data_IF_355335504725
#
_entry.id   IF_355335504725
#
_cell.length_a   1.000
_cell.length_b   1.000
_cell.length_c   1.000
_cell.angle_alpha   90.00
_cell.angle_beta   90.00
_cell.angle_gamma   90.00
#
_symmetry.space_group_name_H-M   'P 1'
#
loop_
_entity.id
_entity.type
_entity.pdbx_description
1 polymer ?
#
# COMPACT_ATOMS: atom_id res chain seq x y z
N UNK A 1 -29.96 -39.60 -32.66
CA UNK A 1 -30.44 -38.44 -34.11
C UNK A 1 -31.96 -38.05 -33.71
N UNK A 2 -31.62 -36.33 -33.30
CA UNK A 2 -33.04 -36.32 -33.11
C UNK A 2 -33.04 -34.52 -33.66
N UNK A 3 -33.68 -34.12 -34.25
CA UNK A 3 -34.24 -32.15 -34.15
C UNK A 3 -33.85 -31.42 -33.82
N UNK A 4 -33.52 -30.44 -35.11
CA UNK A 4 -33.53 -29.14 -35.18
C UNK A 4 -35.09 -28.55 -34.42
N UNK A 5 -35.11 -27.56 -33.45
CA UNK A 5 -35.81 -26.99 -33.03
C UNK A 5 -35.44 -25.17 -32.92
N UNK A 6 -35.93 -24.48 -33.53
CA UNK A 6 -35.68 -22.74 -33.41
C UNK A 6 -36.79 -22.57 -32.62
N UNK A 7 -36.64 -21.51 -31.93
CA UNK A 7 -37.39 -20.63 -31.00
C UNK A 7 -36.60 -19.67 -30.66
N UNK A 8 -36.60 -18.37 -31.10
CA UNK A 8 -36.78 -17.49 -29.83
C UNK A 8 -37.30 -16.94 -28.86
N UNK A 9 -36.40 -16.11 -28.47
CA UNK A 9 -36.39 -15.06 -27.51
C UNK A 9 -36.19 -13.62 -27.02
N UNK A 10 -37.36 -13.00 -27.01
CA UNK A 10 -38.08 -11.88 -26.71
C UNK A 10 -36.59 -10.63 -27.05
N UNK A 11 -36.83 -9.83 -27.96
CA UNK A 11 -36.52 -8.32 -27.69
C UNK A 11 -37.19 -8.11 -25.96
N UNK A 12 -36.10 -7.67 -25.56
CA UNK A 12 -36.18 -6.72 -23.88
C UNK A 12 -35.79 -5.63 -23.84
N UNK A 13 -35.71 -4.17 -24.49
CA UNK A 13 -35.45 -3.40 -24.41
C UNK A 13 -34.76 -2.67 -23.41
N UNK A 14 -33.65 -3.22 -22.74
CA UNK A 14 -33.29 -2.48 -21.32
C UNK A 14 -32.80 -0.64 -21.58
N UNK A 15 -33.86 0.11 -21.25
CA UNK A 15 -33.79 1.40 -21.38
C UNK A 15 -34.35 1.92 -20.37
N UNK A 16 -33.16 1.45 -19.12
CA UNK A 16 -33.69 1.53 -17.90
C UNK A 16 -32.29 3.38 -17.88
N UNK A 17 -32.67 4.62 -18.56
CA UNK A 17 -31.41 5.44 -18.52
C UNK A 17 -32.07 6.01 -16.80
N UNK A 18 -31.30 5.44 -16.04
CA UNK A 18 -31.10 5.74 -14.67
C UNK A 18 -30.59 6.72 -15.04
N UNK A 19 -31.13 8.68 -14.33
CA UNK A 19 -30.27 9.51 -14.65
C UNK A 19 -28.90 9.11 -13.74
N UNK A 20 -27.86 9.09 -14.26
CA UNK A 20 -26.91 9.15 -13.50
C UNK A 20 -26.70 10.54 -12.16
N UNK A 21 -26.27 9.79 -11.09
CA UNK A 21 -26.71 11.00 -10.17
C UNK A 21 -25.76 12.40 -10.63
N UNK A 22 -26.34 13.60 -10.77
CA UNK A 22 -25.60 14.50 -11.32
C UNK A 22 -24.90 15.23 -10.53
N UNK A 23 -23.25 15.03 -10.89
CA UNK A 23 -21.98 15.35 -9.74
C UNK A 23 -22.54 16.40 -8.40
N UNK A 24 -22.19 16.21 -7.31
CA UNK A 24 -22.91 17.34 -6.68
C UNK A 24 -21.41 18.04 -6.25
N UNK A 25 -21.51 19.09 -6.98
CA UNK A 25 -20.34 20.06 -6.33
C UNK A 25 -19.47 19.76 -4.72
N UNK A 26 -18.46 19.32 -5.03
CA UNK A 26 -17.39 18.94 -3.76
C UNK A 26 -17.55 19.86 -2.61
N UNK A 27 -17.75 21.38 -2.73
CA UNK A 27 -18.08 22.39 -1.93
C UNK A 27 -19.68 22.56 -1.22
N UNK A 28 -20.37 21.74 -1.46
CA UNK A 28 -21.99 21.06 -0.76
C UNK A 28 -21.69 19.75 -0.04
N UNK A 29 -20.32 19.20 -0.31
CA UNK A 29 -20.38 17.73 -0.04
C UNK A 29 -20.15 17.83 1.77
N UNK A 30 -21.26 18.01 2.86
CA UNK A 30 -20.11 17.59 4.23
C UNK A 30 -19.42 16.31 3.92
N UNK A 31 -18.26 16.47 4.19
CA UNK A 31 -17.24 15.93 4.25
C UNK A 31 -16.59 15.12 5.48
N UNK A 32 -16.65 16.04 6.59
CA UNK A 32 -16.46 15.46 7.73
C UNK A 32 -17.77 14.66 8.43
N UNK A 33 -18.97 15.00 7.97
CA UNK A 33 -20.00 14.03 8.18
C UNK A 33 -19.83 12.55 7.73
N UNK A 34 -19.50 12.71 6.46
CA UNK A 34 -19.39 11.59 5.41
C UNK A 34 -17.87 10.87 5.95
N UNK A 35 -16.84 11.56 6.09
CA UNK A 35 -15.78 10.66 6.73
C UNK A 35 -16.32 9.80 8.00
N UNK A 36 -16.70 10.59 9.21
CA UNK A 36 -17.00 10.01 10.12
C UNK A 36 -17.65 8.77 10.63
N UNK A 37 -18.43 8.97 9.21
CA UNK A 37 -19.55 7.67 8.97
C UNK A 37 -19.08 6.42 8.39
N UNK A 38 -18.14 6.98 7.65
CA UNK A 38 -16.88 5.74 6.50
C UNK A 38 -16.11 4.69 7.80
N UNK A 39 -16.51 3.20 7.17
CA UNK A 39 -16.05 2.70 8.38
C UNK A 39 -16.85 1.78 8.92
N UNK A 40 -18.21 2.80 9.33
CA UNK A 40 -19.22 2.38 10.96
C UNK A 40 -20.02 2.58 9.87
N UNK A 41 -21.00 3.52 9.41
CA UNK A 41 -22.43 3.14 9.27
C UNK A 41 -22.75 3.15 7.72
N UNK A 42 -21.76 3.53 7.15
CA UNK A 42 -21.15 3.36 5.52
C UNK A 42 -19.81 2.66 5.26
N UNK A 43 -19.89 1.58 5.10
CA UNK A 43 -18.61 0.54 4.68
C UNK A 43 -17.90 1.06 4.01
N UNK A 44 -16.86 0.52 3.84
CA UNK A 44 -15.29 0.68 2.67
C UNK A 44 -16.11 -0.66 1.54
N UNK A 45 -16.03 0.08 0.51
CA UNK A 45 -16.54 -0.20 -1.03
C UNK A 45 -15.16 0.30 -1.62
N UNK A 46 -14.09 -0.09 -1.78
CA UNK A 46 -12.84 0.42 -2.64
C UNK A 46 -12.30 -0.21 -3.57
N UNK A 47 -12.34 0.30 -4.87
CA UNK A 47 -11.68 0.06 -6.33
C UNK A 47 -10.35 0.60 -5.94
N UNK A 48 -9.98 -0.31 -5.97
CA UNK A 48 -8.15 -0.62 -6.32
C UNK A 48 -8.03 -1.05 -8.15
N UNK A 49 -7.41 0.57 -8.71
CA UNK A 49 -7.68 0.08 -9.47
C UNK A 49 -6.10 -0.80 -10.16
N UNK A 50 -6.28 -1.58 -10.87
CA UNK A 50 -4.91 -2.87 -11.05
C UNK A 50 -4.83 -2.46 -12.93
N UNK A 51 -5.84 -2.34 -13.75
CA UNK A 51 -5.92 -2.16 -14.83
C UNK A 51 -6.59 -1.09 -15.80
N UNK A 52 -7.84 -1.11 -15.00
CA UNK A 52 -8.92 0.05 -15.72
C UNK A 52 -8.44 1.11 -16.16
N UNK A 53 -7.73 2.09 -15.68
CA UNK A 53 -6.98 3.07 -16.10
C UNK A 53 -6.01 2.99 -17.08
N UNK A 54 -5.81 1.88 -18.14
CA UNK A 54 -4.99 1.01 -18.47
C UNK A 54 -5.12 2.04 -19.83
N UNK A 55 -6.25 1.83 -20.60
CA UNK A 55 -6.42 2.71 -21.94
C UNK A 55 -6.14 4.15 -22.07
N UNK A 56 -6.67 4.93 -20.64
CA UNK A 56 -6.18 6.15 -20.44
C UNK A 56 -4.57 6.63 -20.15
N UNK A 57 -3.56 5.52 -20.46
CA UNK A 57 -2.34 5.58 -19.80
C UNK A 57 -2.58 6.15 -18.30
N UNK A 58 -3.28 5.44 -17.77
CA UNK A 58 -3.03 5.33 -16.23
C UNK A 58 -3.85 6.63 -15.64
N UNK A 59 -4.58 7.22 -16.35
CA UNK A 59 -5.02 8.70 -15.93
C UNK A 59 -6.46 8.13 -15.84
N UNK A 60 -7.36 8.42 -14.57
CA UNK A 60 -8.32 9.09 -13.83
C UNK A 60 -9.15 9.91 -14.96
N UNK A 61 -10.33 9.47 -15.37
CA UNK A 61 -11.31 10.36 -16.00
C UNK A 61 -12.85 10.62 -15.47
N UNK A 62 -13.56 11.80 -15.82
CA UNK A 62 -14.52 11.72 -15.32
C UNK A 62 -15.61 10.47 -15.58
N UNK A 63 -15.51 10.03 -16.62
CA UNK A 63 -16.24 8.66 -17.37
C UNK A 63 -15.71 7.80 -16.33
N UNK A 64 -14.48 7.44 -16.03
CA UNK A 64 -14.33 6.76 -14.62
C UNK A 64 -14.70 6.66 -13.31
N UNK A 65 -14.86 7.91 -13.14
CA UNK A 65 -15.60 8.16 -11.41
C UNK A 65 -17.21 7.65 -11.96
N UNK A 66 -17.59 7.80 -12.80
CA UNK A 66 -19.38 7.68 -13.07
C UNK A 66 -19.39 6.16 -12.72
N UNK A 67 -18.21 5.76 -13.36
CA UNK A 67 -19.04 3.90 -13.24
C UNK A 67 -18.17 3.54 -11.99
N UNK A 68 -17.34 4.35 -11.41
CA UNK A 68 -16.85 3.55 -9.82
C UNK A 68 -18.27 3.90 -8.96
N UNK A 69 -19.03 5.45 -9.38
CA UNK A 69 -20.17 5.61 -8.56
C UNK A 69 -21.69 5.13 -8.58
N UNK A 70 -21.53 4.84 -10.16
CA UNK A 70 -22.54 3.68 -10.45
C UNK A 70 -22.38 2.30 -9.53
N UNK A 71 -21.46 1.76 -10.12
CA UNK A 71 -20.72 0.55 -8.94
C UNK A 71 -20.82 0.10 -7.92
N UNK A 72 -21.39 1.75 -7.21
CA UNK A 72 -21.37 1.77 -5.73
C UNK A 72 -20.52 1.56 -4.71
N UNK A 73 -19.27 2.05 -5.25
CA UNK A 73 -18.11 2.24 -4.78
C UNK A 73 -17.95 3.40 -4.03
N UNK A 74 -17.42 3.72 -2.93
CA UNK A 74 -17.21 5.03 -2.07
C UNK A 74 -15.86 5.60 -2.15
N UNK A 75 -14.90 5.04 -2.71
CA UNK A 75 -13.49 5.29 -2.30
C UNK A 75 -13.05 4.48 -3.58
N UNK A 76 -11.92 5.69 -3.97
CA UNK A 76 -11.01 5.37 -5.39
C UNK A 76 -9.49 5.19 -4.96
N UNK A 77 -8.53 3.84 -5.58
CA UNK A 77 -7.31 4.05 -5.50
C UNK A 77 -6.40 3.93 -6.99
N UNK A 78 -6.19 4.56 -7.12
CA UNK A 78 -5.69 5.36 -8.51
C UNK A 78 -4.45 4.01 -8.82
N UNK A 79 -4.24 3.26 -10.00
CA UNK A 79 -3.10 2.10 -10.48
C UNK A 79 -1.47 2.96 -9.69
N UNK A 80 -1.55 4.55 -10.20
CA UNK A 80 -0.31 4.77 -10.47
C UNK A 80 -0.16 6.94 -10.03
N UNK A 81 0.65 7.28 -9.62
CA UNK A 81 1.07 8.46 -9.44
C UNK A 81 0.50 9.18 -8.23
N UNK A 82 0.97 8.48 -7.08
CA UNK A 82 1.14 9.12 -5.80
C UNK A 82 2.20 9.64 -5.40
N UNK A 83 3.61 9.16 -6.40
CA UNK A 83 4.60 10.12 -5.83
C UNK A 83 4.99 11.18 -6.58
N UNK A 84 3.91 12.26 -7.60
CA UNK A 84 3.47 13.15 -8.24
C UNK A 84 2.53 14.11 -7.73
N UNK A 85 2.36 14.92 -6.15
CA UNK A 85 1.44 15.62 -5.84
C UNK A 85 0.86 16.51 -6.77
N UNK A 86 0.98 17.03 -7.67
CA UNK A 86 -0.01 17.58 -8.64
C UNK A 86 -1.15 16.71 -9.42
N UNK A 87 -1.02 15.04 -9.45
CA UNK A 87 -1.48 14.11 -10.24
C UNK A 87 -2.62 13.74 -8.69
N UNK A 88 -2.02 14.15 -7.29
CA UNK A 88 -2.64 13.37 -6.48
C UNK A 88 -3.59 14.22 -6.27
N UNK A 89 -3.14 15.57 -6.15
CA UNK A 89 -4.41 16.93 -6.93
C UNK A 89 -5.19 16.82 -7.46
N UNK A 90 -5.12 16.32 -8.35
CA UNK A 90 -5.84 16.40 -9.86
C UNK A 90 -7.17 15.39 -9.33
N UNK A 91 -6.51 13.60 -9.47
CA UNK A 91 -7.26 12.70 -9.06
C UNK A 91 -8.01 12.92 -7.98
N UNK A 92 -7.69 13.18 -6.44
CA UNK A 92 -8.38 13.73 -5.74
C UNK A 92 -9.62 14.94 -5.83
N UNK A 93 -9.02 15.69 -6.59
CA UNK A 93 -10.52 16.50 -6.68
C UNK A 93 -11.98 16.25 -7.83
N UNK A 94 -11.04 15.08 -8.39
CA UNK A 94 -11.58 14.20 -9.25
C UNK A 94 -13.00 13.44 -9.10
N UNK A 95 -12.18 12.69 -7.82
CA UNK A 95 -12.76 12.08 -7.20
C UNK A 95 -14.07 12.60 -6.06
N UNK A 96 -13.50 13.99 -5.66
CA UNK A 96 -14.23 14.58 -4.91
C UNK A 96 -15.42 15.53 -5.62
N UNK A 97 -15.08 16.21 -6.85
CA UNK A 97 -16.50 16.34 -7.90
C UNK A 97 -17.52 15.21 -8.14
N UNK A 98 -17.13 13.85 -7.85
CA UNK A 98 -18.07 12.32 -8.25
C UNK A 98 -18.45 12.42 -6.69
N UNK A 99 -18.43 12.63 -5.54
CA UNK A 99 -18.33 12.43 -3.83
C UNK A 99 -17.97 11.05 -3.81
N UNK A 100 -16.65 10.81 -4.22
CA UNK A 100 -16.11 9.39 -3.88
C UNK A 100 -14.52 9.83 -3.04
N UNK A 101 -14.28 9.04 -2.33
CA UNK A 101 -12.91 8.97 -1.84
C UNK A 101 -11.72 8.71 -2.29
N UNK A 102 -10.82 9.47 -1.90
CA UNK A 102 -9.43 9.07 -2.63
C UNK A 102 -8.62 8.46 -1.25
N UNK A 103 -7.86 7.51 -1.65
CA UNK A 103 -6.57 7.14 -1.30
C UNK A 103 -5.38 6.91 -2.44
N UNK A 104 -3.94 7.75 -2.33
CA UNK A 104 -3.30 7.40 -3.21
C UNK A 104 -2.50 5.90 -3.04
N UNK A 105 -2.52 5.34 -4.15
CA UNK A 105 -1.81 3.37 -3.95
C UNK A 105 -0.14 4.09 -4.60
N UNK A 106 0.73 3.47 -3.47
CA UNK A 106 1.87 3.39 -3.72
C UNK A 106 2.46 2.16 -3.42
N UNK A 107 3.65 1.90 -3.96
CA UNK A 107 4.09 0.63 -3.72
C UNK A 107 4.66 1.30 -2.21
N UNK A 108 5.02 0.00 -0.92
CA UNK A 108 5.61 -0.19 0.16
C UNK A 108 6.96 -0.26 0.17
N UNK A 109 7.28 -0.72 -0.51
CA UNK A 109 9.02 -1.20 -1.35
C UNK A 109 9.50 -0.22 -2.26
N UNK A 110 10.99 -0.22 -2.14
CA UNK A 110 11.50 0.57 -3.07
C UNK A 110 13.05 0.06 -3.48
N UNK A 111 13.40 0.62 -4.65
CA UNK A 111 14.81 0.09 -5.08
C UNK A 111 15.87 1.12 -4.26
N UNK A 112 16.81 0.05 -3.72
CA UNK A 112 17.90 0.99 -3.24
C UNK A 112 18.55 1.86 -4.39
N UNK A 113 19.24 3.41 -3.87
CA UNK A 113 19.60 4.19 -4.38
C UNK A 113 21.42 3.97 -3.82
N UNK A 114 21.47 3.72 -2.35
CA UNK A 114 23.13 3.91 -1.27
C UNK A 114 22.78 3.16 -0.74
N UNK A 115 21.27 2.81 0.26
CA UNK A 115 21.55 2.08 1.36
C UNK A 115 21.56 0.35 1.24
N UNK A 116 21.21 0.11 2.27
CA UNK A 116 21.69 -1.76 2.21
C UNK A 116 20.40 -2.50 1.60
N UNK A 117 20.65 -3.36 0.71
CA UNK A 117 19.84 -4.24 0.07
C UNK A 117 19.44 -5.13 1.03
N UNK A 118 17.92 -6.00 0.30
CA UNK A 118 17.46 -6.85 1.43
C UNK A 118 17.92 -8.19 1.01
N UNK A 119 18.47 -8.91 1.88
CA UNK A 119 19.48 -9.96 1.86
C UNK A 119 18.55 -11.05 2.90
N UNK A 120 18.25 -12.50 1.81
CA UNK A 120 17.26 -13.39 2.58
C UNK A 120 17.85 -14.04 3.54
N UNK A 121 17.26 -15.24 4.05
CA UNK A 121 17.95 -16.10 5.02
C UNK A 121 18.80 -17.13 4.51
N UNK A 122 18.55 -17.16 2.62
CA UNK A 122 19.40 -18.22 2.76
C UNK A 122 20.86 -17.25 1.75
N UNK A 123 20.69 -16.39 2.06
CA UNK A 123 22.07 -15.06 1.35
C UNK A 123 21.54 -14.54 0.10
N UNK A 124 20.34 -15.22 -0.88
CA UNK A 124 20.38 -14.04 -1.96
C UNK A 124 20.27 -12.72 -1.53
N UNK A 125 20.51 -11.70 -2.19
CA UNK A 125 20.44 -10.26 -1.99
C UNK A 125 19.56 -9.87 -3.10
N UNK A 126 18.53 -9.04 -2.67
CA UNK A 126 17.67 -8.88 -4.35
C UNK A 126 17.46 -7.29 -4.05
N UNK A 127 16.83 -7.05 -5.22
CA UNK A 127 17.68 -5.49 -5.45
C UNK A 127 16.37 -4.36 -4.74
N UNK A 128 15.86 -4.52 -3.55
CA UNK A 128 15.19 -4.02 -3.27
C UNK A 128 15.85 -3.53 -1.64
N UNK A 129 15.43 -1.91 -1.19
CA UNK A 129 16.07 -1.37 0.15
C UNK A 129 15.75 -2.45 1.41
N UNK A 130 16.51 -2.67 2.27
CA UNK A 130 16.16 -3.47 3.36
C UNK A 130 15.13 -3.15 4.36
N UNK A 131 14.89 -3.97 4.84
CA UNK A 131 12.99 -3.04 5.52
C UNK A 131 13.55 -2.26 6.80
N UNK A 132 14.56 -2.42 7.57
CA UNK A 132 14.85 -1.34 8.35
C UNK A 132 16.01 -0.41 8.12
N UNK A 133 15.86 0.07 6.74
CA UNK A 133 16.74 0.64 5.94
C UNK A 133 16.88 2.27 6.23
N UNK A 134 17.08 3.37 6.43
CA UNK A 134 17.14 5.04 6.53
C UNK A 134 16.43 5.09 5.62
N UNK A 135 16.89 4.99 4.22
CA UNK A 135 16.36 5.17 2.88
C UNK A 135 15.40 4.61 2.31
N UNK A 136 14.60 3.46 2.83
CA UNK A 136 13.21 2.90 2.82
C UNK A 136 12.62 3.74 3.63
N UNK A 137 12.69 4.00 5.01
CA UNK A 137 11.93 4.96 5.62
C UNK A 137 11.82 6.18 5.28
N UNK A 138 12.83 7.16 5.19
CA UNK A 138 12.63 8.52 4.68
C UNK A 138 11.73 8.82 3.24
N UNK A 139 12.08 7.85 2.75
CA UNK A 139 11.30 7.68 1.30
C UNK A 139 9.69 7.33 1.58
N UNK A 140 9.13 6.38 2.51
CA UNK A 140 7.93 6.20 2.59
C UNK A 140 7.42 7.38 3.57
N UNK A 141 8.39 7.95 4.45
CA UNK A 141 7.71 9.13 5.12
C UNK A 141 7.54 10.25 4.75
N UNK A 142 8.25 10.58 3.78
CA UNK A 142 8.22 11.82 2.84
C UNK A 142 6.98 11.54 1.49
N UNK A 143 6.31 10.35 1.44
CA UNK A 143 5.93 10.19 0.37
C UNK A 143 4.31 10.63 0.93
N UNK A 144 3.96 9.42 2.39
CA UNK A 144 3.08 9.42 2.89
C UNK A 144 2.89 11.18 3.55
N UNK A 145 3.00 11.55 4.52
CA UNK A 145 3.41 13.10 4.81
C UNK A 145 3.13 14.14 3.66
N UNK A 146 3.34 13.65 2.17
CA UNK A 146 2.97 14.03 1.25
C UNK A 146 1.43 14.45 0.73
N UNK A 147 1.17 12.93 1.16
CA UNK A 147 -0.24 13.00 0.94
C UNK A 147 -1.34 13.50 2.01
N UNK A 148 -0.87 13.32 3.17
CA UNK A 148 -1.22 13.98 4.65
C UNK A 148 -1.77 15.56 4.35
N UNK A 149 -0.52 15.91 4.18
CA UNK A 149 -1.05 17.59 3.45
C UNK A 149 -1.74 17.89 2.84
N UNK A 150 -2.04 17.32 1.53
CA UNK A 150 -3.05 17.27 0.61
C UNK A 150 -4.32 16.82 0.95
N UNK A 151 -4.60 15.88 1.87
CA UNK A 151 -5.67 15.82 2.83
C UNK A 151 -6.44 16.66 3.59
N UNK A 152 -5.33 17.78 3.91
CA UNK A 152 -5.87 19.01 4.73
C UNK A 152 -5.96 20.24 3.62
N UNK A 153 -6.07 19.94 2.25
CA UNK A 153 -6.08 21.02 1.24
C UNK A 153 -7.65 19.94 0.50
N UNK A 154 -7.66 18.96 0.32
CA UNK A 154 -8.99 18.43 -0.05
C UNK A 154 -9.43 17.80 0.48
N UNK A 155 -10.31 17.64 1.57
CA UNK A 155 -10.87 16.43 2.28
C UNK A 155 -11.27 15.00 1.92
N UNK A 156 -11.74 15.33 0.28
CA UNK A 156 -11.94 13.54 0.14
C UNK A 156 -10.61 12.50 0.23
N UNK A 157 -9.48 13.16 0.04
CA UNK A 157 -8.02 12.45 0.23
C UNK A 157 -8.30 11.77 1.90
N UNK A 158 -8.38 11.08 1.91
CA UNK A 158 -8.51 9.96 3.02
C UNK A 158 -6.96 8.76 3.97
N UNK A 159 -6.23 8.69 3.09
CA UNK A 159 -5.23 7.90 3.05
C UNK A 159 -4.56 7.29 1.99
N UNK A 160 -3.85 6.34 2.51
CA UNK A 160 -2.50 5.80 1.74
C UNK A 160 -3.02 4.60 1.89
N UNK A 161 -3.09 3.84 0.45
CA UNK A 161 -2.87 2.64 0.16
C UNK A 161 -1.09 2.06 -0.21
N UNK A 162 -0.94 1.25 0.86
CA UNK A 162 0.88 0.91 0.84
C UNK A 162 0.72 -0.67 0.14
N UNK A 163 0.89 -0.96 -0.74
CA UNK A 163 1.52 -2.05 -1.62
C UNK A 163 2.61 -2.81 -1.42
N UNK A 164 2.70 -3.56 -0.10
CA UNK A 164 3.94 -4.59 -0.08
C UNK A 164 4.20 -5.72 -0.67
N UNK A 165 3.67 -5.49 -1.90
CA UNK A 165 4.30 -6.63 -2.95
C UNK A 165 5.57 -6.75 -3.30
N UNK A 166 6.16 -8.09 -3.34
CA UNK A 166 7.63 -7.95 -3.84
C UNK A 166 7.29 -8.56 -5.08
N UNK A 167 7.90 -8.00 -6.24
CA UNK A 167 8.19 -9.01 -7.49
C UNK A 167 8.95 -8.59 -8.29
N UNK A 168 10.48 -8.28 -7.53
CA UNK A 168 11.24 -8.10 -7.78
C UNK A 168 11.63 -9.54 -8.58
N UNK A 169 12.94 -9.59 -9.75
CA UNK A 169 13.03 -11.19 -10.34
C UNK A 169 13.93 -11.52 -9.48
N UNK A 170 13.87 -12.71 -9.55
CA UNK A 170 14.65 -14.04 -8.92
C UNK A 170 14.08 -14.01 -7.33
N UNK A 171 12.75 -13.75 -6.91
CA UNK A 171 12.35 -13.82 -6.10
C UNK A 171 12.10 -15.38 -5.90
N UNK A 172 12.92 -15.77 -4.66
CA UNK A 172 12.69 -17.60 -4.44
C UNK A 172 11.38 -17.64 -4.58
N UNK A 173 11.15 -18.38 -5.48
CA UNK A 173 9.63 -19.71 -5.68
C UNK A 173 9.25 -20.30 -4.69
N UNK A 174 9.40 -20.05 -3.51
CA UNK A 174 9.14 -21.14 -2.38
C UNK A 174 8.43 -20.72 -1.28
N UNK A 175 6.75 -20.55 -1.28
CA UNK A 175 6.27 -20.77 -0.07
C UNK A 175 5.87 -19.61 0.73
N UNK A 176 6.91 -18.46 0.48
CA UNK A 176 6.53 -17.19 1.34
C UNK A 176 5.79 -15.72 0.39
N UNK A 177 5.03 -15.20 1.47
CA UNK A 177 4.54 -14.22 1.10
C UNK A 177 5.11 -13.15 0.18
N UNK A 178 4.85 -12.66 -0.66
CA UNK A 178 5.54 -11.32 -1.52
C UNK A 178 5.70 -10.25 -0.47
N UNK A 179 5.95 -10.23 0.74
CA UNK A 179 6.45 -9.03 1.23
C UNK A 179 7.98 -9.06 1.77
N UNK A 180 8.21 -7.94 2.85
CA UNK A 180 9.89 -7.75 3.25
C UNK A 180 9.41 -8.94 4.85
N UNK A 181 10.60 -9.77 4.03
CA UNK A 181 10.95 -10.93 5.25
C UNK A 181 11.83 -10.10 5.95
N UNK A 182 12.44 -10.91 7.46
CA UNK A 182 13.10 -10.61 7.85
C UNK A 182 14.68 -10.28 7.29
N UNK A 183 15.50 -9.51 7.45
CA UNK A 183 16.69 -8.82 6.21
C UNK A 183 17.96 -9.46 7.27
N UNK A 184 19.15 -10.44 6.05
CA UNK A 184 20.19 -10.66 6.87
C UNK A 184 21.25 -9.72 6.16
N UNK A 185 20.87 -8.79 6.05
CA UNK A 185 22.07 -7.43 5.17
C UNK A 185 22.91 -7.43 6.81
N UNK A 186 24.28 -6.50 6.19
CA UNK A 186 25.28 -6.40 6.69
C UNK A 186 25.17 -5.54 8.05
N UNK A 187 24.20 -4.03 7.91
CA UNK A 187 23.67 -3.28 8.47
C UNK A 187 22.95 -3.83 9.39
N UNK A 188 21.96 -4.52 9.16
CA UNK A 188 21.15 -4.91 10.60
C UNK A 188 21.78 -5.85 11.45
N UNK A 189 22.75 -6.58 11.01
CA UNK A 189 23.31 -7.78 11.91
C UNK A 189 24.22 -6.62 12.39
N UNK A 190 25.41 -6.00 12.31
CA UNK A 190 26.12 -5.07 12.54
C UNK A 190 25.13 -4.34 13.58
N UNK A 191 24.34 -3.92 13.45
CA UNK A 191 23.21 -3.11 14.53
C UNK A 191 23.02 -3.88 15.57
N UNK A 192 22.26 -4.89 15.02
CA UNK A 192 22.54 -6.18 16.57
C UNK A 192 23.53 -6.59 17.14
N UNK A 193 24.19 -6.87 16.36
CA UNK A 193 25.18 -7.11 17.28
C UNK A 193 25.63 -6.42 18.15
N UNK A 194 26.09 -4.95 18.12
CA UNK A 194 26.06 -4.09 18.97
C UNK A 194 25.21 -3.77 19.75
N UNK A 195 23.92 -3.97 19.59
CA UNK A 195 23.08 -4.15 20.52
C UNK A 195 22.57 -5.44 21.62
N UNK A 196 23.33 -5.89 21.09
CA UNK A 196 23.61 -7.63 22.03
C UNK A 196 24.71 -7.75 22.70
N UNK A 197 25.99 -6.84 22.40
CA UNK A 197 27.55 -7.13 23.27
C UNK A 197 27.86 -8.43 22.65
N UNK A 198 27.58 -8.79 20.98
CA UNK A 198 28.00 -10.05 20.48
C UNK A 198 28.79 -9.73 19.43
N UNK A 199 29.80 -10.52 19.05
CA UNK A 199 30.83 -10.13 17.99
C UNK A 199 30.19 -11.44 16.79
N UNK A 200 29.94 -11.12 15.79
CA UNK A 200 29.62 -11.44 14.71
C UNK A 200 30.56 -11.78 14.03
N UNK A 201 31.78 -12.76 13.37
CA UNK A 201 32.11 -12.89 12.84
C UNK A 201 32.44 -12.91 10.98
N UNK A 202 32.78 -12.28 10.89
CA UNK A 202 32.69 -11.66 9.00
C UNK A 202 32.28 -13.20 8.57
N UNK A 203 30.90 -13.33 8.64
CA UNK A 203 30.05 -14.59 7.87
C UNK A 203 29.43 -14.49 6.37
N UNK A 204 29.75 -14.74 5.46
CA UNK A 204 28.75 -14.67 4.30
C UNK A 204 27.36 -14.77 4.35
N UNK A 205 26.64 -14.10 2.99
CA UNK A 205 25.14 -13.92 3.23
C UNK A 205 24.51 -14.99 4.01
N UNK A 206 24.89 -16.11 3.18
CA UNK A 206 24.24 -17.60 3.11
C UNK A 206 24.66 -18.03 4.69
N UNK A 207 25.31 -17.71 5.10
CA UNK A 207 25.73 -18.20 6.19
C UNK A 207 25.30 -17.44 7.89
N UNK A 208 24.90 -16.21 7.54
CA UNK A 208 24.29 -15.41 8.78
C UNK A 208 23.22 -16.03 9.03
N UNK A 209 22.15 -16.79 8.76
CA UNK A 209 20.65 -17.49 9.52
C UNK A 209 21.70 -18.37 9.99
N UNK A 210 22.30 -19.74 9.51
CA UNK A 210 22.66 -20.29 10.03
C UNK A 210 23.44 -20.34 11.43
N UNK A 211 24.24 -19.01 11.11
CA UNK A 211 25.48 -18.91 12.27
C UNK A 211 24.44 -18.59 13.20
N UNK A 212 23.13 -17.27 13.10
CA UNK A 212 22.66 -17.40 14.34
C UNK A 212 21.24 -17.90 14.71
N UNK A 213 21.30 -18.84 14.51
CA UNK A 213 20.36 -20.00 14.77
C UNK A 213 21.12 -21.01 15.60
N UNK A 214 22.65 -21.67 15.32
CA UNK A 214 23.82 -22.58 15.88
C UNK A 214 23.86 -21.60 17.31
N UNK A 215 24.34 -20.05 17.68
CA UNK A 215 24.29 -19.37 18.51
C UNK A 215 23.04 -18.99 19.10
N UNK A 216 21.67 -19.56 19.21
CA UNK A 216 20.03 -19.35 19.82
C UNK A 216 20.03 -18.14 19.93
N UNK A 217 20.28 -16.70 18.59
CA UNK A 217 20.05 -15.64 18.17
C UNK A 217 18.86 -15.44 17.57
N UNK A 218 18.37 -16.33 16.80
CA UNK A 218 17.69 -16.10 15.51
C UNK A 218 16.33 -15.74 16.54
N UNK A 219 15.87 -15.59 17.07
CA UNK A 219 14.26 -15.01 17.83
C UNK A 219 14.60 -13.81 18.14
N UNK A 220 16.05 -13.54 19.21
CA UNK A 220 16.48 -12.22 19.42
C UNK A 220 16.30 -11.21 18.04
N UNK A 221 17.25 -11.48 16.93
CA UNK A 221 17.52 -10.78 15.84
C UNK A 221 15.86 -10.96 15.04
N UNK A 222 15.28 -11.65 14.91
CA UNK A 222 13.94 -10.99 14.80
C UNK A 222 13.27 -10.44 15.22
N UNK A 223 12.83 -9.70 16.59
CA UNK A 223 12.19 -9.37 17.33
C UNK A 223 13.51 -7.89 16.89
N UNK A 224 14.30 -7.88 17.43
CA UNK A 224 15.23 -6.79 17.17
C UNK A 224 14.30 -5.69 15.88
N UNK A 225 14.49 -6.30 14.63
CA UNK A 225 13.95 -6.04 13.54
C UNK A 225 12.27 -5.00 13.41
N UNK A 226 11.55 -6.46 14.29
CA UNK A 226 10.29 -6.03 14.23
C UNK A 226 10.30 -4.89 14.98
N UNK A 227 10.86 -4.82 16.27
CA UNK A 227 10.93 -3.66 17.22
C UNK A 227 11.30 -2.10 16.11
N UNK A 228 12.22 -2.44 15.35
CA UNK A 228 12.69 -1.45 14.43
C UNK A 228 11.94 -1.16 13.95
N UNK A 229 11.04 -1.73 13.21
CA UNK A 229 9.89 -1.67 12.70
C UNK A 229 8.39 -0.75 13.26
N UNK A 230 8.70 -1.42 13.89
CA UNK A 230 7.70 -0.71 15.03
C UNK A 230 7.76 0.67 15.55
N UNK A 231 8.77 0.95 16.24
CA UNK A 231 9.62 2.26 16.13
C UNK A 231 8.81 3.27 15.30
N UNK A 232 9.48 2.96 14.32
CA UNK A 232 9.46 3.63 12.97
C UNK A 232 7.63 3.85 12.75
N UNK A 233 6.90 2.99 12.41
CA UNK A 233 5.73 3.00 12.69
C UNK A 233 5.05 3.79 13.56
N UNK A 234 5.46 3.98 14.56
CA UNK A 234 4.86 5.15 15.80
C UNK A 234 5.29 6.45 15.25
N UNK A 235 6.56 6.49 15.34
CA UNK A 235 7.15 7.45 14.76
C UNK A 235 6.82 8.15 13.76
N UNK A 236 6.32 7.70 12.26
CA UNK A 236 5.35 8.10 11.25
C UNK A 236 3.73 8.10 11.78
N UNK A 237 3.33 7.46 12.49
CA UNK A 237 1.98 7.92 12.78
C UNK A 237 2.17 9.07 13.99
N UNK A 238 3.00 9.61 14.86
CA UNK A 238 3.50 10.81 15.18
C UNK A 238 2.83 12.25 14.54
N UNK A 239 3.84 11.64 13.60
CA UNK A 239 4.28 12.88 12.37
C UNK A 239 2.63 13.10 11.38
N UNK A 240 1.75 11.95 11.13
CA UNK A 240 0.61 12.20 10.34
C UNK A 240 -0.24 12.83 11.65
N UNK A 241 -0.57 12.41 12.85
CA UNK A 241 -1.42 12.65 13.43
C UNK A 241 -1.01 14.16 13.82
N UNK A 242 -0.38 14.24 13.71
CA UNK A 242 0.62 16.06 13.84
C UNK A 242 -0.29 16.90 12.74
N UNK A 243 -0.82 16.57 11.88
CA UNK A 243 -0.88 16.89 10.12
C UNK A 243 -2.64 16.83 10.40
N UNK A 244 -3.00 15.35 10.13
CA UNK A 244 -4.43 15.13 10.32
C UNK A 244 -4.61 13.65 10.94
N UNK A 245 -5.02 13.21 11.93
CA UNK A 245 -5.32 12.34 12.69
C UNK A 245 -6.15 11.33 12.41
N UNK A 246 -7.61 11.54 11.18
CA UNK A 246 -7.81 11.24 10.95
C UNK A 246 -7.33 10.02 9.34
N UNK A 247 -6.34 10.79 9.00
CA UNK A 247 -5.68 9.85 8.16
C UNK A 247 -5.00 8.34 7.98
N UNK A 248 -5.78 7.54 7.19
CA UNK A 248 -5.36 6.51 7.46
C UNK A 248 -4.47 5.65 6.40
N UNK A 249 -3.66 4.54 6.83
CA UNK A 249 -2.92 4.03 6.14
C UNK A 249 -3.42 2.58 5.84
N UNK A 250 -3.43 1.96 4.84
CA UNK A 250 -4.21 0.89 4.16
C UNK A 250 -2.81 0.24 3.80
N UNK A 251 -3.09 -1.06 4.33
CA UNK A 251 -1.79 -2.28 4.11
C UNK A 251 -1.89 -3.25 2.98
N UNK A 252 -1.11 -3.89 2.05
CA UNK A 252 -1.93 -4.96 1.32
C UNK A 252 -0.36 -5.48 0.64
N UNK A 253 -0.52 -6.83 1.12
CA UNK A 253 -1.47 -7.45 1.67
C UNK A 253 -1.55 -7.14 3.05
N UNK A 254 -2.33 -7.89 3.38
CA UNK A 254 -2.88 -7.58 5.39
C UNK A 254 -2.41 -8.57 5.95
N UNK A 255 -1.62 -9.46 5.74
CA UNK A 255 -1.22 -11.06 6.25
C UNK A 255 0.14 -11.25 5.27
N UNK A 256 0.93 -12.15 6.16
CA UNK A 256 1.85 -12.84 5.23
C UNK A 256 3.52 -12.81 5.89
N UNK A 257 3.71 -11.65 6.69
CA UNK A 257 5.36 -11.24 6.76
C UNK A 257 5.65 -10.86 8.37
N UNK A 258 6.11 -10.88 9.20
CA UNK A 258 6.34 -10.70 11.01
C UNK A 258 5.87 -9.46 10.81
N UNK A 259 6.47 -8.59 10.09
CA UNK A 259 6.81 -6.84 9.74
C UNK A 259 5.11 -6.45 9.75
N UNK A 260 4.25 -7.23 9.39
CA UNK A 260 2.82 -6.82 9.00
C UNK A 260 1.97 -7.38 9.89
N UNK A 261 2.48 -8.40 10.37
CA UNK A 261 1.26 -9.63 10.97
C UNK A 261 1.71 -9.29 13.15
N UNK A 262 2.89 -8.85 13.21
CA UNK A 262 3.30 -8.09 14.56
C UNK A 262 2.95 -7.06 14.35
N UNK A 263 3.92 -6.11 13.70
CA UNK A 263 4.10 -4.82 13.78
C UNK A 263 3.20 -3.57 14.21
N UNK A 264 1.71 -3.90 13.71
CA UNK A 264 0.77 -3.33 13.16
C UNK A 264 -0.47 -3.50 14.63
#
# INVERSE_FOLDING_TARGET
MKCFITSLFFLIPIHCWAQSPTAIPSSEIDWATKRAQLGHEDKYRILVDKVWSKSTDWLLTEEHMEEIQEASFNVVVPRMGAEDPDRVRRDAQLAADHGLFYMAWMRGTKKPVEGPKLVWEHGLVQDLCSPNSDELWSWLSDQILMHVKISTEIPSVIGTFLDFENYEPDFPDVDRPHCYPISYDEKILGEFAKAKSVEISDVSPEARAPWLEAHGLKDSFRDFQIDSWRNRCRELREKIDAINPQFQLIIYPPMGTDFIEEAI
#
